data_IF_429702448122
#
_entry.id   IF_429702448122
#
_cell.length_a   1.000
_cell.length_b   1.000
_cell.length_c   1.000
_cell.angle_alpha   90.00
_cell.angle_beta   90.00
_cell.angle_gamma   90.00
#
_symmetry.space_group_name_H-M   'P 1'
#
loop_
_entity.id
_entity.type
_entity.pdbx_description
1 polymer ?
#
# COMPACT_ATOMS: atom_id res chain seq x y z
N UNK A 1 -14.04 7.91 -10.87
CA UNK A 1 -13.09 8.33 -9.92
C UNK A 1 -11.56 8.99 -10.22
N UNK A 2 -11.33 9.71 -9.24
CA UNK A 2 -9.65 9.95 -9.71
C UNK A 2 -8.96 8.21 -8.63
N UNK A 3 -8.14 8.00 -9.37
CA UNK A 3 -7.11 6.75 -8.85
C UNK A 3 -5.65 7.63 -8.24
N UNK A 4 -5.46 7.21 -7.12
CA UNK A 4 -4.13 7.44 -6.98
C UNK A 4 -3.28 5.95 -6.31
N UNK A 5 -2.11 5.96 -7.23
CA UNK A 5 -1.74 4.62 -7.08
C UNK A 5 -0.36 4.84 -5.77
N UNK A 6 0.19 4.09 -5.08
CA UNK A 6 1.23 4.57 -4.35
C UNK A 6 2.21 3.21 -4.50
N UNK A 7 3.32 2.92 -4.85
CA UNK A 7 4.38 1.75 -5.45
C UNK A 7 5.64 2.05 -5.01
N UNK A 8 5.69 1.22 -4.06
CA UNK A 8 7.12 0.60 -3.61
C UNK A 8 8.51 0.06 -4.22
N UNK A 9 9.06 0.93 -4.81
CA UNK A 9 10.56 0.03 -5.28
C UNK A 9 11.75 0.18 -4.67
N UNK A 10 11.79 -0.96 -3.86
CA UNK A 10 12.95 -0.86 -3.36
C UNK A 10 13.09 0.19 -1.73
N UNK A 11 13.81 1.57 -1.94
CA UNK A 11 13.48 2.18 -0.89
C UNK A 11 12.65 3.77 -1.26
N UNK A 12 12.21 3.44 -2.62
CA UNK A 12 11.27 4.73 -3.40
C UNK A 12 10.13 4.54 -3.78
N UNK A 13 9.05 5.16 -3.14
CA UNK A 13 7.44 4.92 -3.06
C UNK A 13 7.34 6.23 -4.81
N UNK A 14 6.62 5.62 -5.37
CA UNK A 14 6.07 5.95 -6.68
C UNK A 14 4.70 6.58 -6.44
N UNK A 15 4.37 7.73 -6.45
CA UNK A 15 3.28 7.92 -6.36
C UNK A 15 2.60 8.41 -8.29
N UNK A 16 1.30 7.95 -8.22
CA UNK A 16 0.67 8.02 -9.54
C UNK A 16 -0.53 8.08 -9.28
N UNK A 17 -0.98 9.71 -10.31
CA UNK A 17 -2.39 9.60 -10.73
C UNK A 17 -2.74 9.56 -11.28
N UNK A 18 -4.43 9.00 -12.00
CA UNK A 18 -4.67 8.84 -12.97
C UNK A 18 -3.67 7.87 -14.28
N UNK A 19 -2.74 7.07 -13.36
CA UNK A 19 -1.85 6.05 -14.21
C UNK A 19 -0.46 7.25 -14.41
N UNK A 20 -0.07 8.23 -14.43
CA UNK A 20 0.77 9.44 -14.57
C UNK A 20 1.66 9.23 -13.33
N UNK A 21 2.96 8.68 -13.37
CA UNK A 21 3.90 9.39 -12.36
C UNK A 21 3.81 10.92 -11.75
N UNK A 22 3.43 11.34 -10.98
CA UNK A 22 3.40 12.75 -10.29
C UNK A 22 4.43 13.03 -9.46
N UNK A 23 4.85 12.02 -8.62
CA UNK A 23 5.72 11.85 -7.66
C UNK A 23 6.72 10.71 -7.54
N UNK A 24 8.02 11.17 -6.27
CA UNK A 24 8.96 9.90 -6.21
C UNK A 24 9.66 10.75 -5.27
N UNK A 25 9.43 9.64 -3.78
CA UNK A 25 9.95 9.92 -2.40
C UNK A 25 10.98 8.58 -2.16
N UNK A 26 12.14 9.32 -1.47
CA UNK A 26 13.24 8.31 -0.96
C UNK A 26 13.15 8.69 0.65
N UNK A 27 12.00 8.07 1.22
CA UNK A 27 11.57 7.90 2.90
C UNK A 27 11.84 6.62 3.50
N UNK A 28 12.36 5.78 3.55
CA UNK A 28 11.29 4.30 4.35
C UNK A 28 10.77 4.38 5.53
N UNK A 29 10.71 5.48 6.05
CA UNK A 29 9.67 5.92 7.08
C UNK A 29 8.54 6.38 6.71
N UNK A 30 8.39 6.97 5.54
CA UNK A 30 7.47 7.39 4.82
C UNK A 30 6.41 6.37 4.43
N UNK A 31 7.19 5.95 3.65
CA UNK A 31 6.83 4.21 2.89
C UNK A 31 6.05 3.59 3.95
N UNK A 32 7.07 2.79 4.99
CA UNK A 32 6.29 2.12 6.13
C UNK A 32 5.01 3.13 6.77
N UNK A 33 4.90 4.14 7.12
CA UNK A 33 3.69 4.58 7.89
C UNK A 33 2.74 4.76 6.37
N UNK A 34 2.83 4.71 5.59
CA UNK A 34 1.47 4.35 4.36
C UNK A 34 0.48 3.14 4.28
N UNK A 35 1.98 2.05 4.16
CA UNK A 35 1.57 0.50 4.49
C UNK A 35 0.80 0.69 5.76
N UNK A 36 1.03 0.93 6.75
CA UNK A 36 1.11 0.89 8.18
C UNK A 36 -0.83 1.56 8.14
N UNK A 37 -1.15 2.32 7.68
CA UNK A 37 -2.36 3.15 7.66
C UNK A 37 -3.37 1.78 6.78
N UNK A 38 -3.03 0.94 6.25
CA UNK A 38 -4.01 -0.10 5.75
C UNK A 38 -3.41 -0.83 6.43
N UNK A 39 -2.39 -1.34 6.79
CA UNK A 39 -2.37 -3.27 7.37
C UNK A 39 -1.52 -3.07 8.63
N UNK A 40 -1.46 -1.87 9.09
CA UNK A 40 -1.24 -2.10 10.20
C UNK A 40 -1.80 -2.07 11.96
N UNK A 41 -1.53 -1.80 13.17
CA UNK A 41 -2.55 -2.20 13.91
C UNK A 41 -3.65 -1.64 14.20
N UNK A 42 -3.52 -0.64 14.02
CA UNK A 42 -5.09 0.53 13.22
C UNK A 42 -5.37 0.90 12.34
N UNK A 43 -5.84 -0.42 11.21
CA UNK A 43 -6.19 0.41 10.05
C UNK A 43 -7.27 1.05 9.70
N UNK A 44 -6.86 2.09 8.26
CA UNK A 44 -8.11 2.95 8.06
C UNK A 44 -9.57 2.01 8.36
N UNK A 45 -9.41 1.01 7.36
CA UNK A 45 -10.45 -0.11 6.78
C UNK A 45 -9.78 -1.56 7.29
N UNK A 46 -10.55 -1.40 8.60
CA UNK A 46 -10.76 -3.33 9.01
C UNK A 46 -10.46 -3.87 8.49
N UNK A 47 -12.14 -4.02 7.72
CA UNK A 47 -12.70 -5.03 6.52
C UNK A 47 -11.83 -5.48 5.62
N UNK A 48 -11.29 -4.58 4.86
CA UNK A 48 -10.52 -4.95 3.94
C UNK A 48 -9.15 -5.06 4.51
N UNK A 49 -8.67 -4.92 5.90
CA UNK A 49 -7.39 -5.67 5.94
C UNK A 49 -7.33 -6.82 6.18
N UNK A 50 -9.00 -7.26 6.45
CA UNK A 50 -9.27 -8.97 6.96
C UNK A 50 -9.46 -9.67 5.96
N UNK A 51 -10.05 -8.59 4.77
CA UNK A 51 -10.23 -9.41 2.93
C UNK A 51 -8.63 -9.32 2.43
N UNK A 52 -8.02 -8.92 2.70
CA UNK A 52 -6.48 -9.26 2.35
C UNK A 52 -5.74 -10.49 2.61
N UNK A 53 -5.39 -9.93 3.92
CA UNK A 53 -5.07 -11.36 5.10
C UNK A 53 -5.63 -12.80 4.64
N UNK A 54 -7.09 -12.54 4.24
CA UNK A 54 -7.28 -13.74 3.65
C UNK A 54 -6.86 -14.47 2.64
N UNK A 55 -6.76 -13.90 1.71
CA UNK A 55 -6.58 -13.91 -0.03
C UNK A 55 -4.94 -14.07 0.33
N UNK A 56 -4.31 -13.25 1.18
CA UNK A 56 -3.16 -14.03 1.08
C UNK A 56 -2.74 -14.90 2.00
N UNK A 57 -3.81 -15.82 2.56
CA UNK A 57 -3.29 -16.79 3.26
C UNK A 57 -3.91 -18.14 2.57
N UNK A 58 -4.79 -17.87 1.96
CA UNK A 58 -5.08 -19.04 0.66
C UNK A 58 -3.90 -19.05 -0.85
N UNK A 59 -3.17 -17.67 -0.75
CA UNK A 59 -1.75 -17.87 -1.79
C UNK A 59 -0.46 -18.54 -1.52
N UNK A 60 -0.47 -18.67 -0.30
CA UNK A 60 0.56 -19.41 0.86
C UNK A 60 0.23 -21.01 0.93
N UNK A 61 -0.59 -21.28 0.56
CA UNK A 61 -1.28 -22.61 1.26
C UNK A 61 -1.17 -23.57 0.03
N UNK A 62 -1.32 -22.66 -1.29
CA UNK A 62 -0.91 -23.68 -2.36
C UNK A 62 0.15 -23.49 -2.62
#
# INVERSE_FOLDING_TARGET
GTEITFTQHGKQLVTKISGQQVGLLTSPSLSKALWDIYAGPDPVSPEAKASFATTLASVIKD
#
